data_IF_105438284514
#
_entry.id   IF_105438284514
#
_cell.length_a   1.000
_cell.length_b   1.000
_cell.length_c   1.000
_cell.angle_alpha   90.00
_cell.angle_beta   90.00
_cell.angle_gamma   90.00
#
_symmetry.space_group_name_H-M   'P 1'
#
loop_
_entity.id
_entity.type
_entity.pdbx_description
1 polymer ?
#
# COMPACT_ATOMS: atom_id res chain seq x y z
N UNK A 1 32.39 24.39 24.23
CA UNK A 1 32.89 23.75 22.88
C UNK A 1 32.64 22.55 22.83
N UNK A 2 33.47 21.63 23.44
CA UNK A 2 33.34 20.25 23.15
C UNK A 2 31.21 19.35 23.44
N UNK A 3 31.35 20.01 24.01
CA UNK A 3 29.49 19.28 24.48
C UNK A 3 29.07 20.12 23.31
N UNK A 4 29.12 21.14 22.57
CA UNK A 4 28.30 21.43 21.08
C UNK A 4 28.71 20.60 20.02
N UNK A 5 29.98 19.77 19.54
CA UNK A 5 29.93 19.28 18.93
C UNK A 5 29.50 18.17 18.94
N UNK A 6 29.19 17.33 20.29
CA UNK A 6 28.34 16.25 20.32
C UNK A 6 26.81 16.48 20.61
N UNK A 7 26.32 17.29 20.29
CA UNK A 7 25.16 17.99 20.28
C UNK A 7 24.79 17.77 18.75
N UNK A 8 26.28 18.64 18.26
CA UNK A 8 25.52 18.46 16.60
C UNK A 8 25.99 17.25 16.22
N UNK A 9 26.54 16.49 16.31
CA UNK A 9 26.65 15.11 16.14
C UNK A 9 25.64 14.04 16.26
N UNK A 10 25.26 14.60 17.55
CA UNK A 10 23.78 13.55 17.86
C UNK A 10 22.82 14.12 17.24
N UNK A 11 22.51 15.43 16.91
CA UNK A 11 21.57 15.94 15.53
C UNK A 11 21.53 15.22 14.26
N UNK A 12 23.19 15.42 13.81
CA UNK A 12 23.25 14.86 12.38
C UNK A 12 22.56 13.55 12.67
N UNK A 13 22.85 12.86 13.29
CA UNK A 13 22.40 11.06 13.50
C UNK A 13 21.24 11.08 13.45
N UNK A 14 20.28 11.99 13.90
CA UNK A 14 19.01 11.80 14.16
C UNK A 14 18.41 11.57 12.20
N UNK A 15 18.82 12.67 11.72
CA UNK A 15 18.38 12.76 10.37
C UNK A 15 18.66 12.14 8.99
N UNK A 16 19.56 10.94 9.46
CA UNK A 16 20.27 10.22 8.93
C UNK A 16 18.97 9.02 9.11
N UNK A 17 17.97 9.02 9.86
CA UNK A 17 16.95 7.40 10.30
C UNK A 17 16.11 8.06 9.34
N UNK A 18 15.91 7.64 7.95
CA UNK A 18 14.62 6.95 7.01
C UNK A 18 13.71 5.80 7.77
N UNK A 19 12.91 6.09 8.73
CA UNK A 19 12.27 5.45 9.51
C UNK A 19 10.62 5.63 8.57
N UNK A 20 10.95 5.99 7.02
CA UNK A 20 9.58 5.85 7.02
C UNK A 20 9.72 4.42 5.65
N UNK A 21 8.56 3.68 6.23
CA UNK A 21 7.84 2.25 5.31
C UNK A 21 8.04 3.31 4.03
N UNK A 22 8.40 2.10 2.82
CA UNK A 22 7.51 2.26 1.77
C UNK A 22 6.02 3.23 1.76
N UNK A 23 6.38 4.39 0.72
CA UNK A 23 4.88 4.94 0.63
C UNK A 23 3.74 4.13 0.62
N UNK A 24 3.95 3.24 -0.25
CA UNK A 24 2.65 2.22 -0.89
C UNK A 24 3.61 0.83 -0.91
N UNK A 25 2.19 -0.02 -0.94
CA UNK A 25 2.28 -1.65 -0.50
C UNK A 25 2.13 -1.84 -2.45
N UNK A 26 2.90 -2.35 -3.61
CA UNK A 26 2.45 -2.99 -4.49
C UNK A 26 1.30 -4.47 -4.13
N UNK A 27 0.52 -4.15 -4.79
CA UNK A 27 -0.56 -5.32 -5.18
C UNK A 27 -0.72 -6.17 -6.40
N UNK A 28 -1.22 -7.03 -6.65
CA UNK A 28 -1.41 -7.67 -8.06
C UNK A 28 -2.62 -8.71 -8.05
N UNK A 29 -3.94 -8.72 -8.70
CA UNK A 29 -4.96 -9.45 -8.72
C UNK A 29 -5.33 -9.83 -10.38
N UNK A 30 -5.75 -11.07 -10.11
CA UNK A 30 -6.40 -11.88 -11.27
C UNK A 30 -8.19 -11.55 -11.34
N UNK A 31 -8.62 -10.84 -12.07
CA UNK A 31 -10.36 -10.81 -11.51
C UNK A 31 -10.80 -11.96 -13.13
N UNK A 32 -11.89 -12.89 -12.29
CA UNK A 32 -12.58 -13.16 -12.78
C UNK A 32 -14.22 -13.45 -12.62
N UNK A 33 -15.14 -13.46 -13.66
CA UNK A 33 -16.52 -13.75 -13.43
C UNK A 33 -16.98 -15.02 -12.60
N UNK A 34 -17.98 -15.08 -12.61
CA UNK A 34 -18.45 -16.78 -11.50
C UNK A 34 -18.87 -17.61 -12.79
N UNK A 35 -18.24 -17.51 -14.07
CA UNK A 35 -18.05 -18.65 -14.78
C UNK A 35 -16.48 -19.15 -14.97
N UNK A 36 -15.69 -18.30 -14.23
CA UNK A 36 -14.75 -18.14 -13.97
C UNK A 36 -13.51 -18.11 -15.08
N UNK A 37 -14.30 -17.08 -16.09
CA UNK A 37 -13.58 -16.19 -16.78
C UNK A 37 -13.12 -15.38 -16.59
N UNK A 38 -11.78 -14.74 -17.37
CA UNK A 38 -11.24 -13.54 -17.41
C UNK A 38 -11.81 -12.35 -17.53
N UNK A 39 -12.18 -11.83 -16.59
CA UNK A 39 -12.31 -10.13 -17.24
C UNK A 39 -11.28 -9.54 -17.16
N UNK A 40 -11.63 -9.46 -18.68
CA UNK A 40 -10.55 -8.54 -19.69
C UNK A 40 -10.41 -6.96 -19.90
N UNK A 41 -10.34 -6.27 -19.60
CA UNK A 41 -9.68 -4.61 -20.44
C UNK A 41 -11.31 -3.83 -19.84
N UNK A 42 -11.52 -4.66 -18.56
CA UNK A 42 -12.97 -3.60 -17.74
C UNK A 42 -11.61 -2.91 -16.89
N UNK A 43 -12.74 -1.77 -16.50
CA UNK A 43 -12.68 -1.34 -14.92
C UNK A 43 -13.31 -1.90 -14.21
N UNK A 44 -12.88 -1.90 -12.67
CA UNK A 44 -13.22 -2.56 -12.20
C UNK A 44 -13.02 -1.71 -10.85
N UNK A 45 -14.32 -1.61 -10.02
CA UNK A 45 -14.12 -1.08 -8.51
C UNK A 45 -13.47 -1.64 -7.41
N UNK A 46 -12.73 -1.50 -6.60
CA UNK A 46 -12.17 -2.07 -5.72
C UNK A 46 -12.11 -1.33 -4.71
N UNK A 47 -12.36 -2.15 -3.21
CA UNK A 47 -11.97 -1.39 -2.14
C UNK A 47 -11.26 -1.82 -1.05
N UNK A 48 -10.49 -0.95 -0.77
CA UNK A 48 -9.41 -2.19 0.52
C UNK A 48 -9.50 -1.63 1.90
N UNK A 49 -9.37 -2.38 2.91
CA UNK A 49 -10.13 -2.08 4.07
C UNK A 49 -8.90 -2.91 4.90
N UNK A 50 -7.89 -2.06 6.38
CA UNK A 50 -6.84 -2.66 7.00
C UNK A 50 -7.86 -2.90 8.02
N UNK A 51 -8.21 -4.19 8.85
CA UNK A 51 -9.13 -4.15 9.63
C UNK A 51 -8.17 -4.64 11.22
N UNK A 52 -7.90 -3.86 12.27
CA UNK A 52 -7.33 -4.17 13.32
C UNK A 52 -7.83 -5.25 13.59
N UNK A 53 -6.60 -6.40 14.31
CA UNK A 53 -6.85 -7.02 15.34
C UNK A 53 -7.16 -8.82 14.63
N UNK A 54 -8.19 -8.36 14.01
CA UNK A 54 -9.15 -9.98 13.60
C UNK A 54 -9.21 -9.37 12.00
N UNK A 55 -10.05 -10.44 11.49
CA UNK A 55 -10.46 -10.85 10.01
C UNK A 55 -11.83 -10.13 9.77
N UNK A 56 -12.31 -9.46 11.35
CA UNK A 56 -14.00 -9.28 11.52
C UNK A 56 -13.51 -8.24 12.46
N UNK A 57 -12.45 -7.04 12.34
CA UNK A 57 -12.10 -6.39 13.46
C UNK A 57 -12.57 -5.16 12.64
N UNK A 58 -12.34 -4.04 13.65
CA UNK A 58 -12.83 -2.66 12.95
C UNK A 58 -11.77 -2.28 11.78
N UNK A 59 -12.84 -1.57 10.69
CA UNK A 59 -11.29 -1.05 9.55
C UNK A 59 -11.13 0.00 9.62
N UNK A 60 -9.50 0.55 10.24
CA UNK A 60 -8.67 1.51 10.30
C UNK A 60 -8.68 2.57 9.46
N UNK A 61 -8.41 1.75 8.20
CA UNK A 61 -8.33 2.79 6.54
C UNK A 61 -9.04 1.80 5.85
N UNK A 62 -9.67 2.29 4.53
CA UNK A 62 -10.40 2.16 3.45
C UNK A 62 -9.63 3.06 2.79
N UNK A 63 -9.45 2.73 0.90
CA UNK A 63 -9.65 3.25 -0.10
C UNK A 63 -10.26 2.29 -1.17
N UNK A 64 -10.39 3.34 -2.09
CA UNK A 64 -11.13 3.13 -3.04
C UNK A 64 -10.45 2.94 -4.32
N UNK A 65 -10.60 2.34 -5.10
CA UNK A 65 -9.32 1.94 -6.00
C UNK A 65 -10.45 1.63 -7.68
N UNK A 66 -10.02 2.27 -8.46
CA UNK A 66 -10.42 1.95 -9.78
C UNK A 66 -9.48 1.76 -10.72
N UNK A 67 -9.51 0.47 -11.26
CA UNK A 67 -8.34 -0.19 -12.71
C UNK A 67 -8.71 -0.64 -13.36
N UNK A 68 -8.04 -0.49 -14.47
CA UNK A 68 -8.28 -1.80 -15.86
C UNK A 68 -7.70 -2.85 -16.26
N UNK A 69 -8.65 -3.90 -15.98
CA UNK A 69 -7.85 -5.23 -16.13
C UNK A 69 -7.18 -5.28 -17.22
N UNK A 70 -5.98 -5.93 -17.53
CA UNK A 70 -5.21 -6.56 -18.36
C UNK A 70 -5.47 -7.61 -19.93
N UNK A 71 -5.09 -7.79 -20.50
CA UNK A 71 -5.68 -9.19 -21.16
C UNK A 71 -5.46 -10.68 -20.78
N UNK A 72 -4.76 -10.41 -19.50
CA UNK A 72 -4.97 -11.71 -18.61
C UNK A 72 -5.48 -11.55 -17.34
N UNK A 73 -6.60 -10.66 -17.60
CA UNK A 73 -7.61 -9.88 -16.55
C UNK A 73 -7.03 -9.55 -14.99
N UNK A 74 -5.38 -9.35 -15.20
CA UNK A 74 -4.73 -9.03 -14.22
C UNK A 74 -5.14 -7.28 -14.02
N UNK A 75 -5.04 -6.67 -12.24
CA UNK A 75 -4.47 -5.62 -11.91
C UNK A 75 -3.80 -5.35 -11.13
N UNK A 76 -3.13 -3.90 -11.64
CA UNK A 76 -1.98 -3.73 -10.23
C UNK A 76 -2.45 -2.34 -9.89
N UNK A 77 -2.31 -2.55 -8.40
CA UNK A 77 -2.30 -1.22 -7.60
C UNK A 77 -1.16 -1.14 -6.52
N UNK A 78 -1.41 0.08 -6.22
CA UNK A 78 -0.55 0.70 -5.04
C UNK A 78 -0.97 0.74 -3.74
N UNK A 79 -1.27 0.10 -3.14
CA UNK A 79 -2.10 0.51 -1.43
C UNK A 79 -0.96 1.54 -0.77
N UNK A 80 -2.05 2.33 -0.19
CA UNK A 80 -1.36 3.62 0.36
C UNK A 80 -1.77 4.81 0.14
#
# INVERSE_FOLDING_TARGET
>A
MKNLYTFLVALLLTVTTFAQSPEKMSYQAVVRDSGDALVTNQAVGIQISILQTTSTGTAVYVENQTSTTNVNGLVSLEIG
#
